data_IF_675587295749
#
_entry.id   IF_675587295749
#
_cell.length_a   1.000
_cell.length_b   1.000
_cell.length_c   1.000
_cell.angle_alpha   90.00
_cell.angle_beta   90.00
_cell.angle_gamma   90.00
#
_symmetry.space_group_name_H-M   'P 1'
#
loop_
_entity.id
_entity.type
_entity.pdbx_description
1 polymer ?
#
# COMPACT_ATOMS: atom_id res chain seq x y z
N UNK A 1 3.07 -3.67 25.00
CA UNK A 1 2.07 -2.76 25.23
C UNK A 1 1.85 -1.98 23.69
N UNK A 2 0.95 -2.20 22.69
CA UNK A 2 0.63 -1.69 21.58
C UNK A 2 0.79 0.11 21.57
N UNK A 3 1.13 0.65 20.85
CA UNK A 3 1.57 2.07 20.86
C UNK A 3 -0.21 2.62 20.17
N UNK A 4 -0.05 2.12 19.05
CA UNK A 4 -1.16 2.58 18.06
C UNK A 4 -2.29 1.91 18.18
N UNK A 5 -3.43 2.01 19.41
CA UNK A 5 -4.59 0.83 19.38
C UNK A 5 -5.37 1.13 18.10
N UNK A 6 -6.55 0.04 17.94
CA UNK A 6 -7.20 -0.38 17.25
C UNK A 6 -8.38 0.68 17.77
N UNK A 7 -9.15 1.44 16.67
CA UNK A 7 -10.44 2.22 17.04
C UNK A 7 -11.39 1.43 16.30
N UNK A 8 -12.25 0.83 17.01
CA UNK A 8 -13.22 -0.14 16.08
C UNK A 8 -14.56 1.10 15.63
N UNK A 9 -14.79 2.10 16.32
CA UNK A 9 -15.39 2.99 15.98
C UNK A 9 -15.14 4.19 14.09
N UNK A 10 -13.74 3.73 13.73
CA UNK A 10 -13.46 3.93 12.85
C UNK A 10 -13.11 3.16 11.77
N UNK A 11 -12.38 1.86 12.13
CA UNK A 11 -12.33 0.84 11.47
C UNK A 11 -12.82 -0.61 11.95
N UNK A 12 -12.80 -1.05 10.96
CA UNK A 12 -13.71 -2.46 11.06
C UNK A 12 -12.94 -3.50 11.79
N UNK A 13 -13.49 -4.15 12.95
CA UNK A 13 -13.11 -5.13 13.92
C UNK A 13 -13.21 -6.68 13.39
N UNK A 14 -12.21 -7.31 13.57
CA UNK A 14 -12.28 -8.29 13.78
C UNK A 14 -13.94 -9.20 13.22
N UNK A 15 -14.13 -9.84 12.69
CA UNK A 15 -15.29 -10.52 12.20
C UNK A 15 -15.26 -11.84 11.18
N UNK A 16 -15.02 -12.81 11.32
CA UNK A 16 -14.84 -13.81 10.74
C UNK A 16 -16.05 -14.38 9.67
N UNK A 17 -17.10 -13.89 9.96
CA UNK A 17 -18.30 -13.90 9.29
C UNK A 17 -18.02 -13.65 7.69
N UNK A 18 -17.16 -12.23 7.91
CA UNK A 18 -17.08 -11.25 6.94
C UNK A 18 -16.04 -11.30 6.03
N UNK A 19 -14.88 -11.51 6.71
CA UNK A 19 -13.59 -11.73 6.48
C UNK A 19 -12.59 -12.00 7.56
N UNK A 20 -11.33 -12.90 6.73
CA UNK A 20 -10.69 -14.03 7.27
C UNK A 20 -9.63 -13.02 8.46
N UNK A 21 -9.60 -12.39 8.38
CA UNK A 21 -8.15 -11.31 9.56
C UNK A 21 -8.93 -10.08 10.22
N UNK A 22 -7.94 -9.63 11.05
CA UNK A 22 -8.11 -8.42 11.48
C UNK A 22 -7.38 -7.15 10.80
N UNK A 23 -7.47 -6.51 10.01
CA UNK A 23 -6.48 -5.38 9.50
C UNK A 23 -6.18 -4.21 10.47
N UNK A 24 -5.48 -4.53 11.43
CA UNK A 24 -4.73 -3.18 12.10
C UNK A 24 -3.34 -3.59 11.93
N UNK A 25 -2.32 -3.51 11.32
CA UNK A 25 -1.19 -3.91 10.87
C UNK A 25 -0.12 -2.65 9.76
N UNK A 26 1.41 -3.16 10.08
CA UNK A 26 2.51 -2.20 9.09
C UNK A 26 2.32 -1.07 9.07
N UNK A 27 2.79 -0.44 10.08
CA UNK A 27 2.68 1.13 10.38
C UNK A 27 3.99 1.37 9.64
N UNK A 28 3.82 2.37 8.55
CA UNK A 28 4.10 3.37 7.60
C UNK A 28 4.21 4.39 8.87
N UNK A 29 5.87 4.95 9.88
CA UNK A 29 5.94 6.40 10.61
C UNK A 29 6.73 7.19 9.43
N UNK A 30 6.13 8.41 9.79
CA UNK A 30 7.09 9.61 8.79
C UNK A 30 6.54 10.69 9.91
N UNK A 31 7.60 11.81 9.68
CA UNK A 31 7.88 13.65 10.39
C UNK A 31 6.60 13.90 8.52
N UNK A 32 5.94 14.72 9.25
CA UNK A 32 5.16 15.70 8.45
C UNK A 32 6.45 17.23 8.58
N UNK A 33 6.26 17.35 7.19
CA UNK A 33 7.59 18.11 6.15
C UNK A 33 7.37 19.96 7.09
N UNK A 34 6.25 19.74 7.28
CA UNK A 34 5.44 21.61 7.55
C UNK A 34 5.20 21.71 9.33
N UNK A 35 4.39 20.36 9.38
CA UNK A 35 3.88 20.57 11.02
C UNK A 35 5.09 20.26 11.72
N UNK A 36 5.65 19.13 11.51
CA UNK A 36 6.61 18.61 12.20
C UNK A 36 6.15 16.92 13.16
N UNK A 37 4.78 17.31 13.25
CA UNK A 37 3.83 15.89 13.59
C UNK A 37 4.14 14.74 12.94
N UNK A 38 4.25 13.56 13.86
CA UNK A 38 4.40 12.31 13.44
C UNK A 38 3.33 11.88 13.09
N UNK A 39 3.14 10.69 11.71
CA UNK A 39 1.98 10.06 11.26
C UNK A 39 2.30 9.11 11.15
N UNK A 40 1.44 8.18 11.12
CA UNK A 40 1.53 6.96 10.81
C UNK A 40 -0.26 6.28 9.72
N UNK A 41 0.66 5.51 8.67
CA UNK A 41 -0.01 4.97 7.86
C UNK A 41 -0.11 3.03 7.81
N UNK A 42 -1.09 3.00 8.06
CA UNK A 42 -1.73 1.42 9.03
C UNK A 42 -2.31 0.71 7.98
N UNK A 43 -2.19 -0.59 8.06
CA UNK A 43 -2.60 -1.70 6.61
C UNK A 43 -4.44 -1.70 7.73
N UNK A 44 -5.82 -0.74 6.78
CA UNK A 44 -6.35 -1.32 7.86
C UNK A 44 -7.86 -1.52 6.84
N UNK A 45 -9.38 -1.77 7.55
CA UNK A 45 -10.21 -1.82 6.64
C UNK A 45 -11.52 -1.03 7.28
N UNK A 46 -12.39 -0.44 6.34
CA UNK A 46 -13.41 0.06 6.84
C UNK A 46 -14.73 -0.63 6.91
N UNK A 47 -15.77 -0.47 7.61
CA UNK A 47 -16.55 -1.47 7.96
C UNK A 47 -17.87 -1.71 7.15
N UNK A 48 -18.11 -0.60 5.90
CA UNK A 48 -19.32 -0.35 5.22
C UNK A 48 -19.00 -0.63 3.76
N UNK A 49 -19.92 -1.29 2.69
CA UNK A 49 -19.86 -1.72 1.69
C UNK A 49 -19.24 -3.25 1.59
N UNK A 50 -19.37 -3.40 -0.10
CA UNK A 50 -18.65 -4.62 -0.29
C UNK A 50 -17.38 -5.43 0.53
N UNK A 51 -17.43 -6.64 0.86
CA UNK A 51 -16.43 -7.01 1.72
C UNK A 51 -15.22 -7.05 1.31
N UNK A 52 -15.06 -7.19 0.11
CA UNK A 52 -13.79 -7.62 -0.90
C UNK A 52 -13.44 -5.86 -1.21
N UNK A 53 -13.94 -4.68 -1.13
CA UNK A 53 -13.63 -3.28 -0.97
C UNK A 53 -13.57 -2.81 0.23
N UNK A 54 -13.47 -3.23 1.23
CA UNK A 54 -13.25 -2.67 2.12
C UNK A 54 -11.65 -1.70 3.06
N UNK A 55 -10.58 -2.42 1.74
CA UNK A 55 -9.52 -2.01 2.28
C UNK A 55 -9.41 -0.77 2.35
N UNK A 56 -8.50 -0.39 3.04
CA UNK A 56 -7.99 1.57 3.53
C UNK A 56 -6.70 1.31 4.14
N UNK A 57 -5.89 2.98 3.98
CA UNK A 57 -4.71 3.08 4.61
C UNK A 57 -5.31 3.90 5.83
N UNK A 58 -5.27 3.17 7.11
CA UNK A 58 -6.05 4.03 8.11
C UNK A 58 -4.72 5.21 8.70
N UNK A 59 -4.83 6.35 9.22
CA UNK A 59 -4.41 7.22 9.58
C UNK A 59 -3.88 7.20 11.50
N UNK A 60 -2.89 7.87 11.69
CA UNK A 60 -2.64 8.08 13.15
C UNK A 60 -2.08 9.24 12.89
N UNK A 61 -1.93 10.07 14.34
CA UNK A 61 -1.06 10.99 14.44
C UNK A 61 -0.41 11.32 15.61
N UNK A 62 0.91 12.05 16.31
CA UNK A 62 1.38 11.03 17.71
C UNK A 62 2.51 13.14 17.54
N UNK A 63 2.72 13.62 18.76
CA UNK A 63 3.31 14.72 18.51
C UNK A 63 4.73 14.08 19.38
N UNK A 64 4.81 12.86 20.01
CA UNK A 64 6.01 12.51 20.96
C UNK A 64 6.20 10.88 20.23
N UNK A 65 5.67 9.97 19.67
CA UNK A 65 5.49 8.70 19.14
C UNK A 65 5.60 7.83 20.42
N UNK A 66 4.96 8.38 21.09
CA UNK A 66 3.97 7.36 22.31
C UNK A 66 2.79 7.53 22.17
N UNK A 67 1.82 8.57 22.32
CA UNK A 67 0.89 8.90 22.05
C UNK A 67 0.06 8.93 20.85
N UNK A 68 -0.58 8.44 20.43
CA UNK A 68 -1.21 8.56 19.03
C UNK A 68 -3.26 8.56 19.21
N UNK A 69 -3.49 9.65 18.09
CA UNK A 69 -4.80 9.72 17.88
C UNK A 69 -5.25 9.37 16.69
N UNK A 70 -6.32 8.58 16.55
CA UNK A 70 -6.59 7.67 15.13
C UNK A 70 -7.62 8.74 14.47
N UNK A 71 -7.61 8.56 13.17
CA UNK A 71 -7.61 9.95 12.37
C UNK A 71 -8.66 9.14 11.40
N UNK A 72 -9.51 9.59 10.78
CA UNK A 72 -9.92 9.44 9.36
C UNK A 72 -8.92 7.99 8.58
N UNK A 73 -9.37 7.63 7.58
CA UNK A 73 -8.41 6.88 6.44
C UNK A 73 -7.75 7.80 5.41
N UNK A 74 -7.21 8.10 5.21
CA UNK A 74 -6.21 8.72 3.89
C UNK A 74 -6.51 8.45 2.55
N UNK A 75 -6.99 7.05 2.26
CA UNK A 75 -7.85 6.64 0.99
C UNK A 75 -8.90 6.19 1.33
N UNK A 76 -9.68 6.27 -0.19
CA UNK A 76 -10.79 5.55 -0.20
C UNK A 76 -11.08 4.21 -0.19
N UNK A 77 -12.21 3.51 0.15
CA UNK A 77 -12.47 2.40 0.06
C UNK A 77 -12.93 1.91 -1.47
N UNK A 78 -12.76 0.35 -2.18
CA UNK A 78 -14.06 0.07 -2.91
C UNK A 78 -13.02 -0.54 -4.05
N UNK A 79 -11.58 -0.30 -4.00
CA UNK A 79 -10.82 -1.04 -5.21
C UNK A 79 -10.36 -2.56 -4.80
N UNK A 80 -10.04 -2.93 -3.21
CA UNK A 80 -9.19 -3.63 -2.43
C UNK A 80 -9.57 -4.10 -1.05
N UNK A 81 -9.92 -5.56 -1.02
CA UNK A 81 -10.09 -5.59 0.73
C UNK A 81 -8.88 -5.84 1.35
N UNK A 82 -7.83 -5.63 0.90
CA UNK A 82 -6.57 -5.06 1.85
C UNK A 82 -5.60 -4.23 1.45
N UNK A 83 -5.03 -2.94 1.73
CA UNK A 83 -4.08 -2.52 1.48
C UNK A 83 -3.05 -2.36 1.46
N UNK A 84 -2.15 -3.47 2.11
CA UNK A 84 -0.66 -4.06 3.07
C UNK A 84 0.51 -3.31 2.44
N UNK A 85 0.91 -3.36 3.77
CA UNK A 85 2.40 -2.63 3.73
C UNK A 85 2.93 -1.06 3.19
N UNK A 86 2.06 -0.20 4.01
CA UNK A 86 2.12 0.74 3.10
C UNK A 86 3.49 1.68 3.59
N UNK A 87 3.48 2.57 2.16
CA UNK A 87 4.78 3.26 1.81
C UNK A 87 4.51 4.84 1.85
N UNK A 88 4.95 5.75 2.10
CA UNK A 88 4.95 7.15 1.49
C UNK A 88 6.30 7.36 0.72
N UNK A 89 6.42 7.67 -0.29
CA UNK A 89 7.73 8.11 -0.72
C UNK A 89 7.20 9.79 -1.56
N UNK A 90 8.01 10.33 -1.10
CA UNK A 90 8.32 12.12 -1.71
C UNK A 90 9.22 11.92 -3.02
N UNK A 91 8.75 11.93 -4.28
CA UNK A 91 9.71 12.39 -5.23
C UNK A 91 9.29 13.10 -5.77
N UNK A 92 9.76 14.64 -6.12
CA UNK A 92 9.49 15.61 -6.84
C UNK A 92 8.69 16.71 -6.92
N UNK A 93 8.27 16.33 -5.20
CA UNK A 93 7.07 17.36 -4.89
C UNK A 93 6.15 16.76 -4.96
N UNK A 94 5.88 15.48 -5.17
CA UNK A 94 4.64 14.47 -4.81
C UNK A 94 4.73 13.03 -4.42
N UNK A 95 3.66 12.87 -3.74
CA UNK A 95 3.61 11.90 -2.72
C UNK A 95 2.88 10.63 -3.39
N UNK A 96 4.04 9.17 -3.36
CA UNK A 96 3.54 8.06 -3.87
C UNK A 96 2.95 7.31 -2.74
N UNK A 97 1.91 7.01 -2.05
CA UNK A 97 1.55 5.84 -1.27
C UNK A 97 1.61 4.43 -1.65
N UNK A 98 2.62 3.94 -1.82
CA UNK A 98 2.79 2.38 -2.01
C UNK A 98 1.94 1.65 -1.18
N UNK A 99 1.57 0.43 -1.49
CA UNK A 99 1.05 -0.17 -1.12
C UNK A 99 0.78 -2.07 -1.90
N UNK A 100 0.94 -3.13 -1.51
CA UNK A 100 0.84 -4.20 -1.62
C UNK A 100 -0.63 -5.36 -1.54
N UNK A 101 -0.92 -6.11 -2.70
CA UNK A 101 -2.30 -6.69 -2.34
C UNK A 101 -2.17 -7.74 -3.13
N UNK A 102 -3.14 -9.16 -2.82
CA UNK A 102 -3.35 -10.42 -3.26
C UNK A 102 -4.33 -10.83 -3.89
N UNK A 103 -4.36 -11.57 -5.37
CA UNK A 103 -5.21 -11.60 -6.44
C UNK A 103 -6.89 -12.25 -5.45
N UNK A 104 -6.47 -12.64 -4.42
CA UNK A 104 -8.06 -12.66 -3.79
C UNK A 104 -8.71 -11.80 -3.20
N UNK A 105 -7.38 -10.74 -3.18
CA UNK A 105 -8.24 -9.45 -2.48
C UNK A 105 -8.51 -7.93 -3.20
N UNK A 106 -8.30 -8.22 -4.84
CA UNK A 106 -9.01 -7.97 -5.53
C UNK A 106 -10.46 -7.63 -5.97
N UNK A 107 -11.27 -6.19 -5.28
CA UNK A 107 -12.90 -5.66 -5.22
C UNK A 107 -13.08 -6.72 -6.92
N UNK A 108 -14.74 -7.51 -6.78
CA UNK A 108 -15.01 -7.63 -7.87
C UNK A 108 -15.39 -5.99 -8.95
N UNK A 109 -15.60 -5.33 -8.23
CA UNK A 109 -16.05 -3.91 -8.81
C UNK A 109 -14.88 -3.48 -9.96
N UNK A 110 -13.39 -3.46 -9.31
CA UNK A 110 -11.91 -2.57 -10.12
C UNK A 110 -12.14 -3.88 -11.12
N UNK A 111 -12.47 -5.00 -11.48
CA UNK A 111 -11.92 -5.83 -12.31
C UNK A 111 -13.11 -5.59 -13.53
N UNK A 112 -14.59 -5.30 -12.80
CA UNK A 112 -15.54 -4.89 -13.98
C UNK A 112 -15.31 -3.02 -14.39
N UNK A 113 -14.40 -2.68 -13.44
CA UNK A 113 -14.62 -1.30 -14.15
C UNK A 113 -13.11 -0.85 -14.77
N UNK A 114 -11.87 -1.50 -14.95
CA UNK A 114 -10.88 -1.41 -15.27
C UNK A 114 -10.79 -2.66 -16.49
N UNK A 115 -11.67 -3.74 -16.62
CA UNK A 115 -10.84 -4.97 -17.87
C UNK A 115 -9.62 -5.97 -17.41
N UNK A 116 -9.02 -5.32 -16.62
CA UNK A 116 -7.78 -6.09 -15.94
C UNK A 116 -8.08 -7.14 -14.68
N UNK A 117 -7.18 -8.59 -15.43
CA UNK A 117 -7.22 -9.37 -14.54
C UNK A 117 -6.90 -9.08 -13.02
N UNK A 118 -7.15 -9.50 -11.93
CA UNK A 118 -6.33 -9.09 -10.61
C UNK A 118 -4.87 -9.75 -10.80
N UNK A 119 -3.88 -8.95 -10.02
CA UNK A 119 -2.60 -9.59 -9.99
C UNK A 119 -2.54 -9.50 -8.67
N UNK A 120 -1.12 -10.22 -8.71
CA UNK A 120 -0.67 -10.32 -6.91
C UNK A 120 0.62 -9.30 -6.67
N UNK A 121 0.75 -8.36 -6.08
CA UNK A 121 2.23 -7.38 -5.80
C UNK A 121 1.80 -5.66 -5.62
N UNK A 122 2.43 -4.74 -5.60
CA UNK A 122 2.71 -3.88 -5.51
C UNK A 122 2.21 -2.09 -6.36
N UNK A 123 1.38 -1.90 -5.58
CA UNK A 123 0.43 -0.65 -6.25
C UNK A 123 1.03 0.55 -5.70
N UNK A 124 0.21 1.96 -6.16
CA UNK A 124 0.33 3.02 -5.20
C UNK A 124 -0.99 4.39 -6.20
N UNK A 125 -0.79 5.15 -4.79
CA UNK A 125 -1.83 6.16 -5.00
C UNK A 125 -0.98 7.16 -4.87
N UNK A 126 -1.48 8.62 -5.49
CA UNK A 126 -0.19 9.93 -5.86
C UNK A 126 -1.02 11.27 -5.35
N UNK A 127 -0.54 12.07 -4.52
CA UNK A 127 -1.03 12.89 -3.94
C UNK A 127 -0.02 14.16 -4.11
N UNK A 128 -0.45 15.98 -4.14
CA UNK A 128 0.06 16.55 -3.91
C UNK A 128 0.55 17.32 -2.47
N UNK A 129 0.03 16.35 -1.47
CA UNK A 129 0.11 16.33 -0.05
C UNK A 129 0.40 15.03 0.78
N UNK A 130 0.99 15.07 1.69
CA UNK A 130 1.68 13.75 2.18
C UNK A 130 0.56 13.04 2.61
N UNK A 131 -0.95 14.06 3.01
CA UNK A 131 -1.69 13.40 3.74
C UNK A 131 -2.77 13.04 2.63
N UNK A 132 -2.79 13.47 1.62
CA UNK A 132 -3.68 13.14 0.33
C UNK A 132 -4.20 14.53 0.13
N UNK A 133 -5.10 15.13 -0.80
CA UNK A 133 -6.35 13.19 -1.15
C UNK A 133 -5.53 12.30 -1.86
N UNK A 134 -5.34 11.35 -1.41
CA UNK A 134 -4.74 10.10 -2.65
C UNK A 134 -5.26 9.81 -4.04
N UNK A 135 -4.70 9.43 -5.32
CA UNK A 135 -5.91 8.84 -6.06
C UNK A 135 -5.17 8.42 -7.16
N UNK A 136 -5.50 7.02 -7.72
CA UNK A 136 -4.84 6.27 -8.75
C UNK A 136 -4.38 7.01 -9.54
N UNK A 137 -3.21 7.18 -10.32
CA UNK A 137 -2.33 7.95 -10.87
C UNK A 137 -3.17 7.28 -12.20
N UNK A 138 -2.89 5.50 -12.34
CA UNK A 138 -3.29 4.49 -13.14
C UNK A 138 -4.00 3.50 -13.08
N UNK A 139 -4.34 2.28 -13.30
CA UNK A 139 -5.05 1.18 -12.92
C UNK A 139 -4.17 0.37 -13.11
N UNK A 140 -2.91 0.18 -13.95
CA UNK A 140 -1.46 -0.44 -14.03
C UNK A 140 -0.80 -0.54 -12.79
N UNK A 141 -0.43 -1.71 -12.02
CA UNK A 141 0.10 -2.36 -11.04
C UNK A 141 1.61 -1.80 -11.28
N UNK A 142 2.47 -0.93 -10.21
CA UNK A 142 3.71 -0.69 -10.27
C UNK A 142 4.67 -1.92 -10.75
N UNK A 143 4.42 -3.13 -9.86
CA UNK A 143 5.20 -4.08 -9.67
C UNK A 143 3.80 -5.27 -9.41
N UNK A 144 3.38 -6.78 -10.37
CA UNK A 144 2.67 -7.12 -10.65
C UNK A 144 2.32 -8.16 -11.42
N UNK A 145 1.89 -9.23 -10.99
CA UNK A 145 1.44 -10.39 -12.22
C UNK A 145 0.71 -11.36 -11.30
N UNK A 146 0.14 -12.30 -12.01
CA UNK A 146 -0.96 -13.42 -11.50
C UNK A 146 -0.97 -14.28 -10.09
N UNK A 147 0.75 -14.56 -10.57
CA UNK A 147 1.93 -15.68 -9.70
C UNK A 147 2.02 -14.98 -7.72
N UNK A 148 2.01 -13.56 -8.18
CA UNK A 148 2.75 -12.89 -7.33
C UNK A 148 4.61 -13.12 -7.22
N UNK A 149 5.09 -12.98 -8.45
CA UNK A 149 6.81 -13.15 -8.17
C UNK A 149 6.97 -12.42 -7.51
N UNK A 150 6.82 -10.66 -7.43
CA UNK A 150 7.43 -9.84 -6.10
C UNK A 150 6.10 -9.55 -5.16
N UNK A 151 6.28 -9.30 -4.16
CA UNK A 151 5.57 -9.14 -3.24
C UNK A 151 5.76 -8.06 -1.88
N UNK A 152 5.32 -7.29 -1.44
CA UNK A 152 5.70 -6.41 -0.27
C UNK A 152 6.68 -5.46 -0.67
N UNK A 153 6.63 -4.62 -1.85
CA UNK A 153 7.53 -3.96 -2.53
C UNK A 153 7.89 -2.65 -1.57
N UNK A 154 9.22 -1.84 -2.06
CA UNK A 154 9.75 -0.95 -1.07
C UNK A 154 10.33 0.40 -2.12
N UNK A 155 9.71 1.09 -2.59
CA UNK A 155 10.67 2.20 -3.04
C UNK A 155 11.85 3.04 -1.43
N UNK A 156 13.62 2.51 -2.06
CA UNK A 156 14.73 3.31 -1.49
C UNK A 156 15.49 3.99 -2.46
N UNK A 157 15.92 4.86 -1.89
CA UNK A 157 17.26 6.02 -2.83
C UNK A 157 18.45 5.58 -2.84
N UNK A 158 19.41 5.04 -3.69
CA UNK A 158 20.26 4.31 -4.21
C UNK A 158 21.54 5.31 -3.28
N UNK A 159 22.76 4.94 -3.27
CA UNK A 159 23.86 5.74 -3.07
C UNK A 159 24.25 6.82 -3.81
N UNK A 160 23.43 7.23 -5.00
CA UNK A 160 23.34 7.94 -6.43
C UNK A 160 22.35 8.96 -6.19
N UNK A 161 21.69 8.85 -5.61
CA UNK A 161 20.08 9.06 -5.19
C UNK A 161 19.37 9.04 -6.16
N UNK A 162 19.46 8.02 -6.98
CA UNK A 162 18.55 7.25 -7.67
C UNK A 162 17.40 6.61 -7.27
N UNK A 163 16.13 6.19 -7.77
CA UNK A 163 15.13 5.39 -6.61
C UNK A 163 15.41 4.08 -7.78
N UNK A 164 15.08 3.17 -6.62
CA UNK A 164 15.34 1.47 -6.96
C UNK A 164 14.21 0.99 -6.11
N UNK A 165 13.55 -0.30 -6.50
CA UNK A 165 12.52 -1.13 -5.84
C UNK A 165 13.21 -2.10 -5.20
N UNK A 166 12.95 -2.47 -4.16
CA UNK A 166 13.16 -3.51 -4.04
C UNK A 166 12.12 -4.39 -3.53
N UNK A 167 11.63 -5.80 -2.99
CA UNK A 167 10.81 -6.47 -3.28
C UNK A 167 11.23 -8.07 -2.96
N UNK A 168 10.04 -8.61 -2.47
CA UNK A 168 10.21 -10.31 -1.39
C UNK A 168 10.26 -10.89 -3.13
N UNK A 169 11.17 -12.18 -3.67
CA UNK A 169 11.15 -13.03 -4.51
C UNK A 169 9.91 -14.00 -3.84
N UNK A 170 8.61 -13.72 -3.92
CA UNK A 170 7.83 -14.50 -3.00
C UNK A 170 7.07 -15.67 -3.77
N UNK A 171 6.70 -15.68 -4.71
CA UNK A 171 6.15 -17.33 -5.88
C UNK A 171 6.99 -17.54 -6.66
N UNK A 172 7.33 -18.93 -7.16
CA UNK A 172 8.00 -19.16 -8.43
C UNK A 172 7.11 -19.82 -9.45
N UNK A 173 7.15 -19.64 -10.51
CA UNK A 173 6.28 -20.36 -11.15
C UNK A 173 5.78 -21.30 -11.40
N UNK A 174 6.20 -22.46 -10.27
CA UNK A 174 6.07 -23.56 -10.15
C UNK A 174 5.21 -23.71 -8.88
N UNK A 175 5.13 -22.63 -8.56
CA UNK A 175 4.01 -22.42 -7.11
C UNK A 175 4.60 -22.88 -5.73
N UNK A 176 6.35 -22.68 -5.65
CA UNK A 176 6.50 -22.49 -4.38
C UNK A 176 7.02 -21.05 -3.96
N UNK A 177 7.12 -21.10 -2.97
CA UNK A 177 7.60 -19.86 -1.73
C UNK A 177 9.29 -19.71 -1.95
N UNK A 178 9.33 -18.55 -2.23
CA UNK A 178 10.74 -18.73 -2.34
C UNK A 178 11.57 -17.74 -1.35
N UNK A 179 10.77 -16.75 -0.61
CA UNK A 179 11.09 -16.28 0.70
C UNK A 179 12.50 -15.34 0.78
N UNK A 180 12.95 -14.98 -0.76
CA UNK A 180 14.42 -14.20 -0.93
C UNK A 180 14.36 -12.83 -0.89
N UNK A 181 15.25 -11.65 -0.74
CA UNK A 181 14.99 -10.52 -1.12
C UNK A 181 15.42 -10.29 -2.79
N UNK A 182 14.93 -9.45 -3.55
CA UNK A 182 15.18 -9.27 -4.89
C UNK A 182 16.82 -8.67 -5.04
N UNK A 183 17.03 -8.76 -5.82
CA UNK A 183 18.10 -7.36 -6.31
C UNK A 183 17.51 -5.96 -6.96
N UNK A 184 18.00 -4.77 -6.29
CA UNK A 184 17.00 -3.66 -7.07
C UNK A 184 17.10 -3.52 -7.68
N UNK A 185 15.64 -3.24 -8.26
CA UNK A 185 15.49 -2.78 -9.39
C UNK A 185 15.53 -1.30 -10.02
N UNK A 186 15.53 -0.52 -10.92
CA UNK A 186 15.45 0.98 -11.39
C UNK A 186 14.47 1.41 -11.61
N UNK A 187 14.01 2.10 -11.09
CA UNK A 187 12.56 2.96 -11.09
C UNK A 187 12.66 4.14 -12.33
N UNK A 188 12.21 4.27 -13.22
CA UNK A 188 11.61 5.42 -13.88
C UNK A 188 10.72 6.01 -13.46
N UNK A 189 10.63 7.60 -14.05
CA UNK A 189 8.98 8.78 -13.70
C UNK A 189 9.24 9.12 -14.84
N UNK A 190 7.63 9.08 -15.33
CA UNK A 190 7.33 9.65 -16.81
C UNK A 190 7.29 10.95 -16.91
N UNK A 191 6.59 11.73 -17.74
CA UNK A 191 6.76 13.02 -17.81
C UNK A 191 4.95 13.28 -16.82
N UNK A 192 4.11 12.31 -17.44
CA UNK A 192 3.15 12.34 -16.50
C UNK A 192 2.90 12.52 -15.01
N UNK A 193 4.33 11.35 -14.28
CA UNK A 193 4.40 11.90 -13.05
C UNK A 193 4.01 9.72 -12.43
N UNK A 194 3.77 9.01 -13.43
CA UNK A 194 3.67 7.96 -13.21
C UNK A 194 5.13 7.25 -12.50
N UNK A 195 5.27 5.78 -11.80
CA UNK A 195 6.48 5.27 -11.57
C UNK A 195 6.18 3.81 -12.48
N UNK A 196 7.42 3.64 -12.97
CA UNK A 196 7.69 2.47 -13.50
C UNK A 196 9.04 1.44 -12.82
N UNK A 197 8.98 0.10 -12.98
CA UNK A 197 9.83 -0.62 -12.43
C UNK A 197 10.53 -1.77 -13.83
N UNK A 198 11.68 -1.48 -14.35
CA UNK A 198 11.89 -2.53 -15.39
C UNK A 198 12.69 -3.39 -14.33
N UNK A 199 11.28 -4.27 -14.26
CA UNK A 199 11.50 -5.94 -14.06
C UNK A 199 10.82 -6.99 -14.76
N UNK A 200 11.51 -7.76 -14.83
CA UNK A 200 10.62 -8.79 -15.83
C UNK A 200 9.92 -10.09 -14.85
N UNK A 201 9.15 -10.48 -15.53
CA UNK A 201 8.23 -11.55 -15.01
C UNK A 201 8.71 -12.70 -15.30
N UNK A 202 8.46 -13.79 -14.71
CA UNK A 202 9.77 -14.89 -14.54
C UNK A 202 8.63 -15.82 -15.02
#
# INVERSE_FOLDING_TARGET
>A
NPLILHDAKQYEALDLAVWEDQAWRDPWVFQHPDTGDFHAFITARIDHGPADGRGVIAHARSADLLTWEILPPVTEPGEFGKMEVPQLAAIDGRYYLLFCTLVETTAAARTQRTGRPPVTGTHYLVADNPLGPFRLATDQFLVGDEIGSLFAGRMIQGPDGGWLFLAWRFMTPDGQFLGELSDPYPVTIDQAGNLAVDWQSS
#
